data_IF_330717472571
#
_entry.id   IF_330717472571
#
_cell.length_a   1.000
_cell.length_b   1.000
_cell.length_c   1.000
_cell.angle_alpha   90.00
_cell.angle_beta   90.00
_cell.angle_gamma   90.00
#
_symmetry.space_group_name_H-M   'P 1'
#
loop_
_entity.id
_entity.type
_entity.pdbx_description
1 polymer ?
#
# COMPACT_ATOMS: atom_id res chain seq x y z
N UNK A 1 -5.73 -0.40 6.82
CA UNK A 1 -4.44 -0.28 5.61
C UNK A 1 -4.60 -0.41 4.41
N UNK A 2 -4.58 -1.76 4.08
CA UNK A 2 -4.95 -2.23 2.38
C UNK A 2 -5.47 -0.92 2.01
N UNK A 3 -6.43 -0.66 2.32
CA UNK A 3 -7.07 0.43 1.01
C UNK A 3 -5.89 1.67 0.86
N UNK A 4 -5.60 2.49 2.11
CA UNK A 4 -4.44 3.11 1.62
C UNK A 4 -3.46 3.41 1.26
N UNK A 5 -2.93 1.39 1.32
CA UNK A 5 -1.93 1.90 0.39
C UNK A 5 -2.21 1.50 -1.15
N UNK A 6 -2.72 0.59 -1.15
CA UNK A 6 -3.48 0.38 -2.49
C UNK A 6 -3.99 1.66 -3.72
N UNK A 7 -4.94 2.50 -2.94
CA UNK A 7 -5.04 3.32 -2.78
C UNK A 7 -3.66 4.90 -3.65
N UNK A 8 -2.35 4.87 -2.80
CA UNK A 8 -1.20 5.91 -3.02
C UNK A 8 -0.57 5.11 -3.89
N UNK A 9 -0.33 3.59 -4.28
CA UNK A 9 0.57 3.00 -5.38
C UNK A 9 -0.46 3.38 -6.26
N UNK A 10 -1.30 3.02 -6.56
CA UNK A 10 -2.54 3.63 -8.03
C UNK A 10 -2.48 5.48 -8.21
N UNK A 11 -2.39 6.32 -7.52
CA UNK A 11 -1.83 7.59 -7.21
C UNK A 11 -0.43 7.70 -8.35
N UNK A 12 0.45 6.87 -7.68
CA UNK A 12 1.76 7.08 -8.23
C UNK A 12 2.59 6.34 -9.44
N UNK A 13 0.89 5.57 -9.94
CA UNK A 13 1.40 4.62 -11.11
C UNK A 13 0.20 4.62 -11.94
N UNK A 14 -0.95 4.83 -12.14
CA UNK A 14 -1.88 4.06 -12.97
C UNK A 14 -2.45 3.02 -12.85
N UNK A 15 -1.43 1.87 -12.27
CA UNK A 15 -2.00 0.73 -12.32
C UNK A 15 -2.36 0.11 -11.05
N UNK A 16 -3.92 -0.38 -11.34
CA UNK A 16 -4.88 -0.96 -10.44
C UNK A 16 -5.00 -2.45 -9.75
N UNK A 17 -4.15 -3.16 -10.55
CA UNK A 17 -3.97 -4.52 -10.45
C UNK A 17 -2.37 -4.59 -9.44
N UNK A 18 -1.78 -3.90 -9.75
CA UNK A 18 -0.21 -3.98 -8.93
C UNK A 18 -1.07 -2.79 -7.94
N UNK A 19 -1.90 -2.17 -8.16
CA UNK A 19 -2.20 -1.38 -6.63
C UNK A 19 -2.54 -2.07 -5.54
N UNK A 20 -3.45 -3.40 -5.90
CA UNK A 20 -3.96 -4.11 -5.06
C UNK A 20 -3.21 -5.10 -4.29
N UNK A 21 -2.43 -5.59 -5.42
CA UNK A 21 -1.18 -6.79 -5.10
C UNK A 21 -0.39 -6.43 -3.62
N UNK A 22 0.32 -4.74 -4.46
CA UNK A 22 0.83 -3.84 -2.90
C UNK A 22 0.17 -3.74 -1.88
N UNK A 23 -0.89 -3.44 -2.23
CA UNK A 23 -1.86 -2.86 -0.62
C UNK A 23 -2.42 -3.78 -0.05
N UNK A 24 -2.20 -5.58 -0.12
CA UNK A 24 -2.61 -6.57 0.23
C UNK A 24 -1.05 -6.57 1.32
N UNK A 25 -0.32 -6.52 0.01
CA UNK A 25 1.20 -6.99 1.05
C UNK A 25 1.71 -6.37 1.83
N UNK A 26 1.56 -5.01 1.92
CA UNK A 26 1.93 -4.11 3.04
C UNK A 26 0.84 -4.22 4.40
N UNK A 27 -0.47 -4.45 4.04
CA UNK A 27 -1.33 -4.65 5.05
C UNK A 27 -0.91 -5.85 6.05
N UNK A 28 -0.10 -6.90 5.22
CA UNK A 28 -0.18 -8.32 5.96
C UNK A 28 1.58 -8.14 7.09
N UNK A 29 2.51 -7.34 5.38
CA UNK A 29 3.75 -7.68 6.00
C UNK A 29 3.85 -6.53 7.65
N UNK A 30 2.91 -5.38 7.47
CA UNK A 30 2.66 -4.86 8.89
C UNK A 30 1.89 -5.37 9.52
N UNK A 31 0.89 -5.94 9.67
CA UNK A 31 0.01 -7.22 10.81
C UNK A 31 1.35 -8.27 11.08
N UNK A 32 2.08 -8.71 10.29
CA UNK A 32 3.43 -9.68 11.32
C UNK A 32 4.33 -8.98 11.56
N UNK A 33 4.89 -7.60 11.20
CA UNK A 33 5.86 -6.97 11.70
C UNK A 33 5.14 -6.61 13.09
N UNK A 34 4.26 -6.17 13.50
CA UNK A 34 3.68 -5.48 14.41
C UNK A 34 3.83 -6.59 15.84
N UNK A 35 3.64 -7.97 15.41
CA UNK A 35 3.60 -9.47 16.40
C UNK A 35 4.96 -10.05 16.50
N UNK A 36 5.82 -9.94 15.81
CA UNK A 36 7.27 -10.72 15.92
C UNK A 36 8.67 -9.58 15.78
N UNK A 37 8.44 -8.77 15.89
CA UNK A 37 9.55 -8.02 15.46
C UNK A 37 10.31 -8.30 14.10
N UNK A 38 10.75 -7.15 13.76
CA UNK A 38 10.92 -7.29 12.29
C UNK A 38 12.46 -8.41 11.95
N UNK A 39 12.25 -9.17 11.75
CA UNK A 39 13.35 -10.05 11.69
C UNK A 39 14.29 -9.54 10.54
N UNK A 40 13.46 -9.46 9.90
CA UNK A 40 14.17 -8.74 7.81
C UNK A 40 13.10 -7.41 7.39
N UNK A 41 13.49 -6.31 7.71
CA UNK A 41 13.08 -5.67 6.96
C UNK A 41 13.46 -5.27 5.42
N UNK A 42 12.66 -5.10 4.12
CA UNK A 42 12.93 -5.02 3.25
C UNK A 42 13.90 -3.60 3.17
N UNK A 43 14.59 -3.57 2.45
CA UNK A 43 15.98 -2.77 2.01
C UNK A 43 14.81 -1.08 2.07
N UNK A 44 15.25 -0.03 2.56
CA UNK A 44 14.97 1.30 2.43
C UNK A 44 15.80 2.13 1.25
N UNK A 45 15.52 2.93 0.63
CA UNK A 45 16.38 3.69 -0.32
C UNK A 45 16.32 5.07 -0.17
N UNK A 46 16.79 6.02 -0.25
CA UNK A 46 17.26 7.32 -0.07
C UNK A 46 16.23 7.54 -1.55
N UNK A 47 15.15 8.35 -1.23
CA UNK A 47 14.28 8.77 -1.91
C UNK A 47 15.04 9.69 -3.17
N UNK A 48 15.26 9.02 -4.30
CA UNK A 48 15.78 9.91 -5.49
C UNK A 48 14.25 10.21 -6.16
N UNK A 49 14.48 11.74 -6.38
CA UNK A 49 13.07 12.20 -6.56
C UNK A 49 12.80 11.95 -7.81
N UNK A 50 13.05 11.24 -8.85
CA UNK A 50 12.96 11.03 -10.13
C UNK A 50 12.19 9.95 -10.59
N UNK A 51 12.12 8.67 -9.72
CA UNK A 51 10.83 7.78 -10.28
C UNK A 51 10.34 7.39 -9.06
N UNK A 52 8.59 7.06 -9.37
CA UNK A 52 7.92 6.61 -8.69
C UNK A 52 8.33 5.21 -7.96
N UNK A 53 8.56 4.22 -9.08
CA UNK A 53 8.61 3.16 -8.91
C UNK A 53 10.05 2.58 -9.67
N UNK A 54 11.32 2.00 -8.91
CA UNK A 54 12.31 1.45 -9.74
C UNK A 54 11.87 0.32 -9.15
N UNK A 55 12.71 -1.06 -10.14
CA UNK A 55 13.59 -2.28 -9.37
C UNK A 55 14.42 -2.74 -9.62
N UNK A 56 14.95 -3.35 -8.56
CA UNK A 56 16.59 -3.84 -8.54
C UNK A 56 16.63 -5.34 -8.40
N UNK A 57 17.48 -6.01 -8.99
CA UNK A 57 17.62 -7.26 -8.30
C UNK A 57 18.55 -7.40 -7.76
N UNK A 58 18.12 -8.35 -6.45
CA UNK A 58 19.09 -8.91 -5.31
C UNK A 58 18.93 -10.33 -5.27
N UNK A 59 20.43 -11.36 -5.37
CA UNK A 59 20.09 -12.60 -4.66
C UNK A 59 19.03 -13.33 -5.60
N UNK A 60 19.26 -13.14 -6.21
CA UNK A 60 17.77 -13.51 -8.04
C UNK A 60 16.87 -13.37 -7.63
N UNK A 61 16.05 -12.46 -6.52
CA UNK A 61 15.04 -11.58 -6.59
C UNK A 61 14.88 -10.21 -7.04
N UNK A 62 13.81 -10.14 -7.40
CA UNK A 62 13.28 -8.51 -7.94
C UNK A 62 12.72 -7.80 -6.98
N UNK A 63 13.48 -7.37 -6.19
CA UNK A 63 13.17 -6.29 -5.28
C UNK A 63 12.57 -4.82 -6.33
N UNK A 64 11.52 -4.30 -5.55
CA UNK A 64 10.48 -3.00 -6.07
C UNK A 64 10.37 -2.10 -5.35
N UNK A 65 10.70 -0.92 -5.21
CA UNK A 65 10.39 0.45 -4.61
C UNK A 65 9.35 0.79 -5.01
N UNK A 66 8.73 1.37 -3.66
CA UNK A 66 7.37 2.64 -4.05
C UNK A 66 8.02 3.57 -2.95
N UNK A 67 8.27 4.37 -3.95
CA UNK A 67 9.17 5.35 -3.36
C UNK A 67 10.18 4.85 -2.48
N UNK A 68 10.28 5.09 -1.44
CA UNK A 68 11.52 4.39 0.13
C UNK A 68 11.17 3.13 0.14
N UNK A 69 9.66 2.42 0.14
CA UNK A 69 9.45 1.05 0.29
C UNK A 69 9.46 0.09 -0.26
N UNK A 70 10.67 -1.21 -0.25
CA UNK A 70 10.68 -1.61 -0.69
C UNK A 70 9.70 -3.35 -0.71
N UNK A 71 9.71 -3.85 -1.54
CA UNK A 71 8.94 -5.07 -1.30
C UNK A 71 9.41 -6.10 -2.88
N UNK A 72 9.33 -7.65 -2.75
CA UNK A 72 9.90 -8.26 -3.66
C UNK A 72 8.50 -8.68 -4.41
N UNK A 73 8.77 -8.87 -5.45
CA UNK A 73 7.80 -9.14 -6.54
C UNK A 73 8.36 -10.48 -7.19
N UNK A 74 7.17 -11.72 -7.77
CA UNK A 74 7.43 -12.90 -8.34
C UNK A 74 7.94 -12.72 -9.70
N UNK A 75 7.99 -13.53 -10.49
CA UNK A 75 8.44 -13.82 -12.20
C UNK A 75 7.54 -13.05 -13.29
N UNK A 76 5.97 -13.04 -12.73
CA UNK A 76 4.62 -12.29 -13.14
C UNK A 76 4.74 -11.10 -12.66
N UNK A 77 5.62 -10.44 -11.46
CA UNK A 77 5.39 -9.41 -11.45
C UNK A 77 4.19 -9.13 -9.87
N UNK A 78 3.92 -9.63 -9.41
CA UNK A 78 2.86 -9.57 -8.24
C UNK A 78 3.88 -9.55 -7.21
N UNK A 79 3.24 -9.04 -5.74
CA UNK A 79 4.37 -8.60 -4.63
C UNK A 79 3.86 -9.75 -4.40
N UNK A 80 5.25 -10.13 -3.18
CA UNK A 80 5.08 -11.10 -2.22
C UNK A 80 5.48 -11.19 -0.75
N UNK A 81 5.43 -11.79 -0.12
CA UNK A 81 5.83 -11.98 1.70
C UNK A 81 6.79 -13.27 1.33
N UNK A 82 7.55 -13.76 1.92
CA UNK A 82 8.14 -15.18 1.89
C UNK A 82 7.74 -15.61 0.45
N UNK A 83 7.05 -16.69 0.29
CA UNK A 83 6.83 -17.51 -1.42
C UNK A 83 5.78 -17.62 -1.61
N UNK A 84 4.66 -16.73 -0.51
CA UNK A 84 3.63 -16.01 -1.12
C UNK A 84 3.22 -14.90 -1.46
N UNK A 85 2.58 -15.10 -3.08
CA UNK A 85 1.94 -14.45 -4.36
C UNK A 85 0.61 -13.77 -3.40
N UNK A 86 1.30 -12.66 -3.24
CA UNK A 86 -0.48 -11.93 -3.49
C UNK A 86 -1.24 -11.29 -4.64
N UNK A 87 -2.22 -11.63 -4.68
CA UNK A 87 -3.11 -11.75 -6.40
C UNK A 87 -3.85 -10.34 -6.08
N UNK A 88 -4.49 -10.01 -6.97
CA UNK A 88 -5.04 -8.49 -7.46
C UNK A 88 -6.86 -9.37 -6.43
N UNK A 89 -7.30 -10.79 -6.94
CA UNK A 89 -8.06 -11.22 -6.79
C UNK A 89 -7.66 -11.46 -4.72
N UNK A 90 -6.54 -11.94 -4.54
CA UNK A 90 -6.59 -12.20 -2.86
C UNK A 90 -7.12 -10.42 -2.37
N UNK A 91 -6.56 -9.29 -3.00
CA UNK A 91 -7.05 -8.48 -2.11
C UNK A 91 -8.52 -8.19 -1.80
N UNK A 92 -9.33 -8.37 -3.54
CA UNK A 92 -10.75 -8.22 -3.59
C UNK A 92 -11.64 -9.16 -2.75
N UNK A 93 -10.72 -10.41 -2.73
CA UNK A 93 -11.55 -11.72 -1.76
C UNK A 93 -11.31 -11.57 -0.33
N UNK A 94 -10.44 -10.50 0.18
CA UNK A 94 -10.18 -10.25 1.63
C UNK A 94 -10.24 -9.02 1.81
N UNK A 95 -10.03 -7.98 1.03
CA UNK A 95 -10.15 -6.85 1.15
C UNK A 95 -11.20 -5.61 1.21
N UNK A 96 -11.96 -5.99 -0.29
CA UNK A 96 -12.70 -5.53 -0.71
C UNK A 96 -13.87 -6.29 -0.08
N UNK A 97 -14.12 -7.09 -0.67
CA UNK A 97 -15.40 -8.09 -0.06
C UNK A 97 -15.91 -7.56 1.23
N UNK A 98 -15.07 -7.50 2.11
CA UNK A 98 -15.06 -6.84 3.80
C UNK A 98 -15.40 -5.49 3.84
N UNK A 99 -14.71 -4.53 3.08
CA UNK A 99 -15.54 -3.03 3.08
C UNK A 99 -16.56 -3.12 2.27
N UNK A 100 -17.06 -4.27 1.39
CA UNK A 100 -18.64 -4.02 1.05
C UNK A 100 -19.92 -4.57 1.83
N UNK A 101 -19.51 -4.97 3.05
CA UNK A 101 -20.03 -5.29 4.00
C UNK A 101 -20.58 -4.25 4.70
N UNK A 102 -19.84 -2.69 4.40
CA UNK A 102 -20.06 -1.40 5.35
C UNK A 102 -20.36 -1.05 4.13
N UNK A 103 -19.78 -0.13 3.23
CA UNK A 103 -19.93 0.87 2.27
C UNK A 103 -19.58 0.08 0.88
N UNK A 104 -20.26 0.39 -0.30
CA UNK A 104 -19.52 0.00 -1.50
C UNK A 104 -18.13 0.25 -1.77
N UNK A 105 -17.31 -0.54 -2.00
CA UNK A 105 -16.24 -0.69 -2.02
C UNK A 105 -15.46 0.35 -3.23
N UNK A 106 -16.08 1.33 -4.45
CA UNK A 106 -16.18 1.57 -5.44
C UNK A 106 -16.44 3.10 -4.38
N UNK A 107 -16.92 3.34 -3.86
CA UNK A 107 -17.34 4.40 -2.99
C UNK A 107 -16.22 4.49 -1.80
N UNK A 108 -15.81 3.19 -1.15
CA UNK A 108 -14.64 3.71 -0.28
C UNK A 108 -13.46 4.16 -1.08
N UNK A 109 -13.29 3.20 -2.00
CA UNK A 109 -12.00 3.45 -3.40
C UNK A 109 -11.88 5.19 -3.58
N UNK A 110 -12.97 5.57 -3.97
CA UNK A 110 -12.92 7.08 -4.77
C UNK A 110 -12.66 7.85 -3.25
N UNK A 111 -13.35 7.75 -1.83
CA UNK A 111 -12.86 8.50 -0.98
C UNK A 111 -11.70 8.72 -0.43
N UNK A 112 -10.86 7.24 -0.76
CA UNK A 112 -9.28 6.98 -0.88
C UNK A 112 -8.36 7.74 -1.68
N UNK A 113 -8.65 7.74 -2.54
CA UNK A 113 -7.96 8.53 -3.81
C UNK A 113 -8.10 10.28 -3.49
N UNK A 114 -9.30 10.78 -3.05
CA UNK A 114 -9.57 12.06 -2.83
C UNK A 114 -8.81 12.22 -1.54
N UNK A 115 -8.58 11.65 -0.77
CA UNK A 115 -8.20 11.77 0.46
C UNK A 115 -6.76 11.58 0.32
N UNK A 116 -6.24 10.91 -0.65
CA UNK A 116 -4.76 10.75 -1.12
C UNK A 116 -4.20 12.19 -1.56
N UNK A 117 -4.61 12.22 -2.29
CA UNK A 117 -4.52 13.70 -3.86
C UNK A 117 -3.99 15.12 -2.75
N UNK A 118 -5.38 14.77 -1.54
CA UNK A 118 -5.15 16.43 -0.33
C UNK A 118 -3.53 16.26 -0.11
N UNK A 119 -2.65 15.09 -0.23
CA UNK A 119 -1.37 15.15 0.73
C UNK A 119 -0.12 15.32 -0.68
N UNK A 120 1.05 15.87 -0.05
CA UNK A 120 1.77 16.50 -0.90
C UNK A 120 2.30 14.99 -1.79
N UNK A 121 3.07 14.72 -3.05
CA UNK A 121 3.32 13.78 -3.60
C UNK A 121 4.78 13.34 -2.46
N UNK A 122 5.26 13.76 -1.81
CA UNK A 122 6.74 13.14 -0.56
C UNK A 122 6.36 12.63 0.08
N UNK A 123 4.88 12.68 0.78
CA UNK A 123 4.46 12.16 1.87
C UNK A 123 3.63 10.54 1.05
N UNK A 124 3.40 10.61 -0.05
CA UNK A 124 3.05 9.17 -0.54
C UNK A 124 4.43 8.57 -1.19
N UNK A 125 5.40 9.21 -0.95
CA UNK A 125 6.66 8.85 -1.42
C UNK A 125 7.26 8.39 -0.38
N UNK A 126 7.45 8.48 0.92
CA UNK A 126 7.77 8.39 2.08
C UNK A 126 7.33 7.30 2.89
N UNK A 127 7.34 5.88 2.91
CA UNK A 127 6.52 5.23 3.78
C UNK A 127 6.24 5.66 5.07
N UNK A 128 8.12 6.55 6.14
CA UNK A 128 7.00 6.83 7.33
C UNK A 128 6.11 8.27 6.99
N UNK A 129 6.41 8.92 6.43
CA UNK A 129 5.45 9.88 6.15
C UNK A 129 4.10 9.89 6.31
N UNK A 130 3.88 8.76 4.79
CA UNK A 130 2.99 8.08 5.11
C UNK A 130 2.13 7.60 6.00
N UNK A 131 2.98 6.46 6.76
CA UNK A 131 2.59 6.25 8.27
C UNK A 131 1.80 7.25 8.83
N UNK A 132 2.69 8.14 9.59
CA UNK A 132 2.42 8.86 10.34
C UNK A 132 1.74 10.15 10.16
N UNK A 133 1.54 10.60 8.56
CA UNK A 133 0.78 11.81 8.55
C UNK A 133 -0.69 11.60 7.82
N UNK A 134 -0.66 10.38 7.12
CA UNK A 134 -2.03 9.73 6.05
C UNK A 134 -2.66 8.67 7.06
N UNK A 135 -1.66 7.78 7.05
CA UNK A 135 -2.41 6.34 7.30
C UNK A 135 -2.53 6.72 9.07
N UNK A 136 -1.98 6.75 9.97
CA UNK A 136 -2.04 6.69 11.17
C UNK A 136 -3.56 7.36 11.96
N UNK A 137 -3.51 8.72 11.28
CA UNK A 137 -4.59 9.63 11.69
C UNK A 137 -6.20 9.61 11.05
N UNK A 138 -5.99 8.89 10.24
CA UNK A 138 -7.77 7.90 10.08
C UNK A 138 -7.68 6.60 10.06
N UNK A 139 -6.56 5.70 10.80
CA UNK A 139 -6.56 4.20 10.62
C UNK A 139 -7.85 3.94 11.50
N UNK A 140 -8.79 4.36 12.78
CA UNK A 140 -9.51 3.96 13.36
C UNK A 140 -10.88 4.74 13.00
N UNK A 141 -11.11 5.38 12.48
CA UNK A 141 -12.29 6.44 11.84
C UNK A 141 -11.85 7.04 10.49
N UNK A 142 -11.97 5.90 9.53
CA UNK A 142 -11.88 6.31 8.27
C UNK A 142 -13.17 6.68 7.42
N UNK A 143 -14.55 5.98 7.92
CA UNK A 143 -15.41 6.41 7.58
C UNK A 143 -15.70 8.05 7.86
N UNK A 144 -15.39 7.97 9.35
CA UNK A 144 -16.43 9.64 9.67
C UNK A 144 -15.24 10.44 8.98
N UNK A 145 -13.99 10.57 8.94
CA UNK A 145 -13.33 11.82 8.96
C UNK A 145 -12.46 11.56 7.09
N UNK A 146 -12.81 10.23 6.49
CA UNK A 146 -12.55 10.46 5.05
C UNK A 146 -13.67 9.80 4.13
N UNK A 147 -14.72 8.89 4.61
CA UNK A 147 -16.12 9.04 3.83
C UNK A 147 -16.82 10.01 3.81
N UNK A 148 -17.26 10.19 5.22
CA UNK A 148 -18.41 11.38 5.83
C UNK A 148 -17.78 12.73 5.45
N UNK A 149 -16.75 12.72 5.90
CA UNK A 149 -15.68 14.45 6.00
C UNK A 149 -16.37 14.84 7.25
N UNK A 150 -16.35 14.35 7.87
CA UNK A 150 -17.30 14.94 9.52
C UNK A 150 -15.68 15.25 10.23
N UNK A 151 -15.91 16.84 10.88
CA UNK A 151 -14.45 17.72 11.72
C UNK A 151 -14.39 16.74 12.75
#
# INVERSE_FOLDING_TARGET
MALLQAARYYLLTGDEEKAKSFGLNRAIFYAWAKRRGVARTPPRRKVAATREVTRERREGRTLVYVGNEGAYISEEGWYTIGEEVQLPSDYDRQVASRINQILPYERAWRSALEYLRGFPRSSLLDQSKFFNQVYRPVRDRFLEKVVERKT
#
